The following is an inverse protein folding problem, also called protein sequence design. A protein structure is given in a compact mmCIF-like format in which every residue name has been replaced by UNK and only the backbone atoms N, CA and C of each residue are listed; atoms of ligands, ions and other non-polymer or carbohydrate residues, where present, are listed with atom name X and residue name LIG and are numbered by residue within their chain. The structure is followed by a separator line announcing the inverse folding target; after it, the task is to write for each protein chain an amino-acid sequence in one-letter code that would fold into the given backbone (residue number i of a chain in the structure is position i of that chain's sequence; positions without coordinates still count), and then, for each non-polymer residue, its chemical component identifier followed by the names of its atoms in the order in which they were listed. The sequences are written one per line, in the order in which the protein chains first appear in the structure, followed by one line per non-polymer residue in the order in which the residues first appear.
data_IF_643510363494
#
_entry.id   IF_643510363494
#
_cell.length_a   1.000
_cell.length_b   1.000
_cell.length_c   1.000
_cell.angle_alpha   90.00
_cell.angle_beta   90.00
_cell.angle_gamma   90.00
#
_symmetry.space_group_name_H-M   'P 1'
#
loop_
_entity.id
_entity.type
_entity.pdbx_description
1 polymer ?
#
# COMPACT_ATOMS: atom_id res chain seq x y z
N UNK A 1 -26.11 10.72 -0.77
CA UNK A 1 -24.79 10.33 0.99
C UNK A 1 -23.78 11.15 -0.21
N UNK A 2 -23.09 11.62 0.45
CA UNK A 2 -21.31 12.16 0.24
C UNK A 2 -20.43 10.49 -0.28
N UNK A 3 -20.07 10.53 -1.11
CA UNK A 3 -18.99 9.47 -1.36
C UNK A 3 -17.92 9.51 0.07
N UNK A 4 -17.86 8.76 0.54
CA UNK A 4 -16.76 8.55 1.56
C UNK A 4 -15.49 8.96 1.21
N UNK A 5 -15.00 8.46 -0.09
CA UNK A 5 -13.47 8.98 -0.72
C UNK A 5 -13.81 10.49 -0.84
N UNK A 6 -14.60 11.07 -1.22
CA UNK A 6 -14.76 12.73 -1.20
C UNK A 6 -14.35 13.11 0.30
N UNK A 7 -14.60 12.43 1.16
CA UNK A 7 -14.54 12.94 2.54
C UNK A 7 -13.23 13.29 2.85
N UNK A 8 -11.80 12.15 1.94
CA UNK A 8 -10.64 12.30 2.19
C UNK A 8 -10.07 13.12 1.11
N UNK A 9 -10.11 14.55 1.63
CA UNK A 9 -9.72 15.27 0.25
C UNK A 9 -8.28 15.61 0.46
N UNK A 10 -7.85 15.30 1.54
CA UNK A 10 -6.21 15.17 1.26
C UNK A 10 -5.96 14.82 0.32
N UNK A 11 -6.22 12.91 0.32
CA UNK A 11 -5.83 12.42 -0.12
C UNK A 11 -6.18 12.33 -1.89
N UNK A 12 -5.19 12.46 -2.82
CA UNK A 12 -5.38 12.16 -4.25
C UNK A 12 -5.75 10.88 -4.87
N UNK A 13 -4.61 9.42 -3.96
CA UNK A 13 -4.30 8.18 -4.49
C UNK A 13 -4.32 7.68 -3.54
N UNK A 14 -4.04 6.48 -3.74
CA UNK A 14 -3.42 5.35 -2.72
C UNK A 14 -2.56 4.84 -3.61
N UNK A 15 -1.83 3.89 -2.70
CA UNK A 15 -0.47 3.21 -2.90
C UNK A 15 -0.05 2.09 -3.05
N UNK A 16 -0.24 1.15 -4.11
CA UNK A 16 0.67 -0.43 -3.35
C UNK A 16 1.90 -0.54 -4.19
N UNK A 17 2.81 -0.81 -3.38
CA UNK A 17 4.25 -0.86 -3.31
C UNK A 17 4.49 -2.30 -4.29
N UNK A 18 5.16 -2.05 -4.50
CA UNK A 18 5.79 -3.68 -5.60
C UNK A 18 6.60 -3.76 -6.31
N UNK A 19 6.70 -4.94 -6.92
CA UNK A 19 7.67 -5.38 -8.20
C UNK A 19 7.17 -5.45 -8.97
N UNK A 20 7.97 -4.73 -10.40
CA UNK A 20 7.79 -4.74 -11.82
C UNK A 20 7.48 -6.18 -12.43
N UNK A 21 7.72 -7.19 -11.54
CA UNK A 21 7.44 -8.53 -12.08
C UNK A 21 5.95 -9.08 -11.91
N UNK A 22 5.56 -8.39 -10.68
CA UNK A 22 4.38 -8.44 -10.85
C UNK A 22 3.13 -8.00 -11.60
N UNK A 23 3.31 -6.62 -12.38
CA UNK A 23 2.56 -6.04 -12.80
C UNK A 23 1.91 -6.60 -13.49
N UNK A 24 2.07 -7.28 -15.15
CA UNK A 24 1.32 -8.34 -15.52
C UNK A 24 -0.03 -8.67 -15.07
N UNK A 25 0.55 -9.29 -13.85
CA UNK A 25 -0.54 -10.07 -13.31
C UNK A 25 -1.50 -8.98 -12.34
N UNK A 26 -0.68 -8.31 -12.30
CA UNK A 26 -2.07 -7.02 -11.16
C UNK A 26 -2.78 -6.14 -12.54
N UNK A 27 -2.02 -5.93 -13.76
CA UNK A 27 -3.09 -5.02 -14.24
C UNK A 27 -4.33 -6.47 -15.03
N UNK A 28 -4.29 -7.64 -15.19
CA UNK A 28 -4.75 -8.41 -15.10
C UNK A 28 -5.89 -9.07 -14.43
N UNK A 29 -5.79 -9.01 -13.14
CA UNK A 29 -6.37 -9.37 -12.01
C UNK A 29 -7.12 -8.47 -10.74
N UNK A 30 -5.93 -7.29 -11.04
CA UNK A 30 -6.09 -6.46 -9.80
C UNK A 30 -5.05 -6.43 -8.79
N UNK A 31 -4.91 -6.05 -8.05
CA UNK A 31 -4.26 -5.98 -6.86
C UNK A 31 -4.71 -7.41 -5.49
N UNK A 32 -4.62 -8.69 -5.73
CA UNK A 32 -5.27 -9.30 -4.69
C UNK A 32 -4.27 -9.34 -3.44
N UNK A 33 -5.55 -9.98 -2.50
CA UNK A 33 -4.64 -10.11 -0.92
C UNK A 33 -3.94 -11.33 -1.03
N UNK A 34 -2.85 -11.97 -0.09
CA UNK A 34 -2.32 -12.82 -0.01
C UNK A 34 -3.50 -14.07 -0.16
N UNK A 35 -4.70 -14.47 0.43
CA UNK A 35 -5.04 -15.14 0.37
C UNK A 35 -6.01 -15.64 -0.71
N UNK A 36 -6.27 -14.39 -1.38
CA UNK A 36 -7.24 -14.19 -2.99
C UNK A 36 -5.88 -15.22 -4.03
N UNK A 37 -4.52 -14.64 -4.05
CA UNK A 37 -3.60 -15.40 -4.42
C UNK A 37 -3.88 -16.52 -4.51
N UNK A 38 -3.66 -17.32 -3.53
CA UNK A 38 -3.55 -18.67 -2.74
C UNK A 38 -4.70 -19.62 -3.42
N UNK A 39 -6.31 -19.08 -2.92
CA UNK A 39 -7.16 -19.47 -3.87
C UNK A 39 -6.75 -19.63 -5.32
N UNK A 40 -6.44 -18.39 -6.27
CA UNK A 40 -6.21 -18.57 -7.80
C UNK A 40 -4.81 -19.37 -7.86
N UNK A 41 -3.79 -19.67 -7.39
CA UNK A 41 -2.70 -20.30 -7.63
C UNK A 41 -2.18 -19.64 -8.24
N UNK A 42 -2.07 -18.14 -8.08
CA UNK A 42 -1.55 -16.72 -8.60
C UNK A 42 0.08 -16.88 -8.10
N UNK A 43 1.05 -16.78 -8.49
CA UNK A 43 2.61 -17.02 -8.41
C UNK A 43 2.90 -15.30 -8.47
N UNK A 44 3.76 -14.85 -7.30
CA UNK A 44 3.92 -13.12 -7.86
C UNK A 44 5.11 -13.46 -6.74
N UNK A 45 6.15 -12.33 -7.24
CA UNK A 45 7.33 -11.90 -6.54
C UNK A 45 7.33 -11.23 -5.30
N UNK A 46 7.97 -12.32 -3.96
CA UNK A 46 7.59 -11.51 -2.91
C UNK A 46 8.51 -10.45 -2.43
N UNK A 47 7.97 -9.27 -1.73
CA UNK A 47 8.74 -8.30 -1.47
C UNK A 47 8.50 -7.91 0.17
N UNK A 48 7.82 -8.91 0.59
CA UNK A 48 7.28 -8.77 2.16
C UNK A 48 8.80 -8.89 3.26
N UNK A 49 8.98 -7.91 4.25
CA UNK A 49 9.26 -8.01 5.15
C UNK A 49 9.47 -9.66 6.09
N UNK A 50 9.91 -10.65 6.04
CA UNK A 50 9.69 -11.59 6.90
C UNK A 50 8.73 -11.50 8.40
N UNK A 51 9.63 -10.48 9.34
CA UNK A 51 9.18 -10.32 10.14
C UNK A 51 8.04 -10.13 10.28
N UNK A 52 7.38 -8.79 9.66
CA UNK A 52 6.49 -8.42 9.08
C UNK A 52 5.37 -9.61 8.73
N UNK A 53 5.49 -10.08 7.57
CA UNK A 53 4.91 -11.28 7.17
C UNK A 53 4.32 -11.87 7.84
N UNK A 54 5.56 -12.61 9.00
CA UNK A 54 4.53 -13.48 10.18
C UNK A 54 3.82 -12.95 11.10
N UNK A 55 3.90 -11.58 11.85
CA UNK A 55 3.04 -10.95 12.43
C UNK A 55 1.57 -10.80 11.47
N UNK A 56 1.44 -10.94 10.26
CA UNK A 56 0.32 -10.65 9.29
C UNK A 56 0.08 -11.68 9.50
N UNK A 57 0.57 -13.09 9.26
CA UNK A 57 -0.16 -14.29 9.20
C UNK A 57 -1.34 -15.11 10.47
N UNK A 58 -1.16 -14.54 11.50
CA UNK A 58 -1.77 -14.76 12.73
C UNK A 58 -3.35 -13.58 12.96
N UNK A 59 -2.74 -12.28 12.31
CA UNK A 59 -3.47 -10.77 12.21
C UNK A 59 -5.12 -10.95 12.03
N UNK A 60 -5.71 -11.00 12.94
CA UNK A 60 -7.10 -10.68 12.64
C UNK A 60 -7.63 -9.00 12.81
N UNK A 61 -8.27 -8.83 12.10
CA UNK A 61 -9.00 -7.49 12.19
C UNK A 61 -10.36 -7.40 12.92
N UNK A 62 -10.75 -6.91 13.92
CA UNK A 62 -11.63 -6.66 15.05
C UNK A 62 -13.32 -6.58 14.25
N UNK A 63 -13.83 -7.63 14.32
CA UNK A 63 -15.25 -7.23 13.78
C UNK A 63 -15.24 -8.45 12.12
N UNK A 64 -13.81 -8.26 11.39
CA UNK A 64 -13.71 -8.37 10.17
C UNK A 64 -13.17 -9.85 10.42
N UNK A 65 -12.69 -10.15 8.98
CA UNK A 65 -11.67 -11.07 8.73
C UNK A 65 -10.37 -11.14 8.86
N UNK A 66 -9.29 -12.24 8.28
CA UNK A 66 -7.96 -12.06 8.60
C UNK A 66 -7.17 -10.70 7.75
N UNK A 67 -6.06 -10.49 8.10
CA UNK A 67 -5.41 -9.11 7.50
C UNK A 67 -5.10 -9.89 5.88
N UNK A 68 -4.53 -11.45 5.83
CA UNK A 68 -4.34 -11.47 4.50
C UNK A 68 -5.82 -11.63 3.69
N UNK A 69 -6.69 -11.58 4.27
CA UNK A 69 -8.18 -11.13 2.92
C UNK A 69 -7.80 -9.96 2.43
N UNK A 70 -6.99 -8.96 2.92
CA UNK A 70 -7.28 -8.03 2.37
C UNK A 70 -5.90 -7.70 1.17
N UNK A 71 -6.36 -6.68 0.35
CA UNK A 71 -5.25 -6.04 -0.38
C UNK A 71 -4.93 -4.92 0.37
N UNK A 72 -3.68 -4.42 0.57
CA UNK A 72 -3.37 -3.34 1.08
C UNK A 72 -2.78 -2.24 0.29
N UNK A 73 -3.25 -0.89 0.76
CA UNK A 73 -2.83 0.51 0.21
C UNK A 73 -2.13 1.05 1.48
N UNK A 74 -1.10 2.36 0.74
CA UNK A 74 -0.55 3.21 1.56
C UNK A 74 -1.61 3.85 1.34
N UNK A 75 -1.38 5.31 2.46
CA UNK A 75 -2.03 6.77 1.90
C UNK A 75 -0.50 7.52 1.15
N UNK A 76 0.63 7.44 1.59
CA UNK A 76 1.92 7.29 1.42
C UNK A 76 2.99 6.51 0.93
N UNK A 77 3.58 6.75 -0.36
CA UNK A 77 4.44 5.66 -0.41
C UNK A 77 5.72 5.50 -0.24
N UNK A 78 5.88 6.94 0.35
CA UNK A 78 7.20 6.75 1.06
C UNK A 78 7.62 6.78 2.65
N UNK A 79 7.30 6.02 2.67
CA UNK A 79 7.55 5.11 3.92
C UNK A 79 8.60 4.53 4.10
N UNK A 80 8.26 4.16 5.90
CA UNK A 80 9.38 2.60 5.84
C UNK A 80 9.40 1.44 5.16
N UNK A 81 8.25 1.11 4.78
CA UNK A 81 8.38 0.09 3.80
C UNK A 81 9.13 0.23 2.47
N UNK A 82 8.90 1.08 2.12
CA UNK A 82 9.67 1.89 0.50
C UNK A 82 10.90 1.65 1.52
N UNK A 83 11.39 2.14 1.83
CA UNK A 83 12.80 2.46 2.90
C UNK A 83 13.28 0.99 3.25
N UNK A 84 12.53 0.20 3.19
CA UNK A 84 13.66 -1.50 3.97
C UNK A 84 13.60 -1.50 2.53
N UNK A 85 12.70 -1.81 1.08
CA UNK A 85 12.99 -2.31 0.28
C UNK A 85 13.88 -1.69 -1.07
N UNK A 86 14.52 -0.64 -0.40
CA UNK A 86 15.08 0.33 -1.16
C UNK A 86 16.37 0.16 -0.99
N UNK A 87 16.90 -0.84 -0.15
CA UNK A 87 18.17 -1.08 0.77
C UNK A 87 18.09 -2.65 0.59
N UNK A 88 16.87 -3.39 0.55
CA UNK A 88 17.36 -4.88 0.40
C UNK A 88 16.82 -5.59 -1.15
N UNK A 89 16.50 -4.86 -2.24
CA UNK A 89 15.96 -5.11 -3.52
C UNK A 89 16.37 -4.31 -4.44
N UNK A 90 16.50 -4.46 -5.98
CA UNK A 90 17.37 -3.65 -6.78
C UNK A 90 15.97 -2.58 -6.98
N UNK A 91 16.61 -1.54 -6.95
CA UNK A 91 16.19 -0.03 -7.22
C UNK A 91 15.17 -0.26 -8.37
N UNK A 92 15.62 -0.84 -9.24
CA UNK A 92 14.84 -0.91 -11.02
C UNK A 92 14.15 -2.00 -11.21
N UNK A 93 14.11 -2.51 -10.18
CA UNK A 93 12.90 -3.52 -9.73
C UNK A 93 11.56 -3.87 -9.27
N UNK A 94 11.41 -2.07 -8.21
CA UNK A 94 10.11 -1.83 -7.75
C UNK A 94 9.63 -0.57 -8.38
N UNK A 95 8.46 -1.06 -7.93
CA UNK A 95 7.20 0.54 -8.49
C UNK A 95 5.97 0.70 -7.24
N UNK A 96 5.48 1.19 -7.76
CA UNK A 96 4.76 1.94 -7.20
C UNK A 96 3.25 2.25 -7.60
N UNK A 97 1.97 1.42 -7.76
CA UNK A 97 0.89 1.33 -8.56
C UNK A 97 0.31 2.22 -7.60
N UNK A 98 -0.17 2.86 -8.85
CA UNK A 98 -1.41 4.24 -8.21
C UNK A 98 -2.68 3.67 -8.16
N UNK A 99 -3.46 4.18 -6.88
CA UNK A 99 -4.65 3.31 -7.18
C UNK A 99 -5.87 5.05 -6.90
N UNK A 100 -7.14 4.91 -7.34
CA UNK A 100 -8.07 5.51 -7.51
C UNK A 100 -8.80 5.74 -5.26
N UNK A 101 -8.85 6.50 -5.06
CA UNK A 101 -8.92 6.51 -4.08
C UNK A 101 -11.01 6.25 -3.95
N UNK A 102 -11.35 5.99 -4.91
CA UNK A 102 -12.92 5.39 -4.64
C UNK A 102 -12.89 4.34 -4.18
N UNK A 103 -11.64 3.78 -4.21
CA UNK A 103 -11.54 2.11 -3.22
C UNK A 103 -11.97 2.03 -1.63
N UNK A 104 -12.14 3.13 -0.89
CA UNK A 104 -12.65 3.74 0.02
C UNK A 104 -14.44 3.80 0.00
N UNK A 105 -14.90 3.54 -1.06
CA UNK A 105 -16.01 3.30 -1.38
C UNK A 105 -16.86 1.79 -1.46
N UNK A 106 -15.73 0.98 -1.65
CA UNK A 106 -15.85 -0.05 -1.95
C UNK A 106 -16.00 -0.81 -0.68
N UNK A 107 -17.23 -2.03 -0.52
CA UNK A 107 -18.13 -2.66 0.40
C UNK A 107 -16.92 -3.81 1.69
N UNK A 108 -16.89 -3.46 2.66
CA UNK A 108 -15.93 -4.41 3.66
C UNK A 108 -14.38 -3.99 3.85
N UNK A 109 -14.41 -2.16 2.76
CA UNK A 109 -12.66 -1.75 2.70
C UNK A 109 -12.51 -1.08 4.13
N UNK A 110 -11.58 -1.14 4.97
CA UNK A 110 -11.17 -0.81 6.13
C UNK A 110 -9.99 -0.30 6.14
N UNK A 111 -9.66 0.99 7.03
CA UNK A 111 -8.55 1.46 7.63
C UNK A 111 -7.66 1.36 8.70
N UNK A 112 -6.50 1.04 8.58
CA UNK A 112 -5.69 1.34 9.99
C UNK A 112 -4.82 2.42 10.04
N UNK A 113 -4.87 2.90 11.82
CA UNK A 113 -3.95 4.26 11.60
C UNK A 113 -2.54 4.54 11.49
N UNK A 114 -2.00 3.03 11.09
CA UNK A 114 -0.59 2.72 11.21
C UNK A 114 -0.12 1.09 10.60
N UNK A 115 0.91 0.58 10.34
CA UNK A 115 0.92 -0.40 9.96
C UNK A 115 0.04 -1.54 10.73
N UNK A 116 -0.70 -2.03 9.83
CA UNK A 116 -1.72 -3.04 10.30
C UNK A 116 -0.79 -4.46 10.77
N UNK A 117 0.14 -4.69 10.87
CA UNK A 117 0.68 -5.68 11.32
C UNK A 117 1.31 -5.43 12.67
N UNK A 118 1.08 -4.71 13.36
CA UNK A 118 1.16 -3.97 14.50
C UNK A 118 0.49 -4.50 15.42
N UNK A 119 1.04 -4.41 16.92
CA UNK A 119 -0.08 -4.35 17.77
C UNK A 119 -0.90 -4.01 18.19
N UNK A 120 -0.54 -2.45 18.10
CA UNK A 120 -1.40 -1.11 18.13
C UNK A 120 -2.39 -1.12 17.46
N UNK A 121 -1.77 -1.55 16.34
CA UNK A 121 -2.86 -0.89 15.22
C UNK A 121 -4.22 -1.08 15.77
N UNK A 122 -5.25 -0.23 15.66
CA UNK A 122 -6.61 -0.54 15.38
C UNK A 122 -7.10 0.24 13.97
N UNK A 123 -8.08 -0.51 13.62
CA UNK A 123 -9.09 -0.45 12.69
C UNK A 123 -10.33 0.15 12.79
N UNK A 124 -10.68 1.04 11.70
CA UNK A 124 -11.73 1.53 11.53
C UNK A 124 -12.66 1.53 10.19
N UNK A 125 -14.08 1.27 9.88
CA UNK A 125 -14.38 1.43 8.57
C UNK A 125 -14.26 3.01 7.91
N UNK A 126 -14.09 2.93 6.71
CA UNK A 126 -13.59 4.01 5.83
C UNK A 126 -14.23 5.34 6.20
N UNK A 127 -15.21 5.18 6.24
CA UNK A 127 -16.39 6.35 6.95
C UNK A 127 -15.98 6.85 8.01
N UNK A 128 -15.52 6.33 9.23
CA UNK A 128 -15.22 7.22 10.28
C UNK A 128 -13.40 6.86 10.07
N UNK A 129 -12.91 6.17 9.69
CA UNK A 129 -11.05 6.41 9.48
C UNK A 129 -10.77 7.68 9.27
N UNK A 130 -10.88 8.34 8.64
CA UNK A 130 -10.72 9.87 8.23
C UNK A 130 -10.16 10.48 9.69
N UNK A 131 -11.13 10.13 10.46
CA UNK A 131 -10.79 11.31 11.89
C UNK A 131 -9.98 10.54 12.79
N UNK A 132 -9.86 9.20 12.72
CA UNK A 132 -8.24 8.35 13.60
C UNK A 132 -7.36 8.63 12.93
N UNK A 133 -7.00 8.60 11.44
CA UNK A 133 -5.88 8.48 11.06
C UNK A 133 -5.19 9.70 11.11
N UNK A 134 -4.00 9.98 11.76
CA UNK A 134 -3.17 11.25 11.76
C UNK A 134 -2.09 11.29 10.74
N UNK A 135 -3.40 12.18 10.09
CA UNK A 135 -2.63 12.52 8.36
C UNK A 135 -1.43 13.25 8.36
N UNK A 136 -1.28 14.18 9.58
CA UNK A 136 -0.10 15.36 9.28
C UNK A 136 1.48 14.48 9.74
N UNK A 137 1.27 12.98 10.41
CA UNK A 137 2.69 11.94 10.30
C UNK A 137 2.38 11.09 9.47
N UNK A 138 1.62 10.65 8.98
CA UNK A 138 1.19 9.59 7.78
C UNK A 138 2.17 10.38 6.37
N UNK A 139 1.75 11.68 6.31
CA UNK A 139 2.55 12.54 5.37
C UNK A 139 3.90 13.00 6.22
N UNK A 140 4.28 12.82 7.07
CA UNK A 140 5.66 13.48 7.89
C UNK A 140 6.95 13.02 6.85
N UNK A 141 7.97 13.82 6.67
CA UNK A 141 9.18 14.18 5.45
C UNK A 141 9.80 12.71 6.32
N UNK A 142 9.98 12.57 7.20
CA UNK A 142 10.82 12.00 8.25
C UNK A 142 10.12 11.11 9.24
N UNK A 143 10.39 9.74 10.04
CA UNK A 143 10.15 9.28 10.93
C UNK A 143 10.39 9.60 12.37
N UNK A 144 11.52 10.24 12.15
CA UNK A 144 12.85 10.53 13.39
C UNK A 144 12.64 11.31 14.03
N UNK A 145 12.68 10.64 15.04
CA UNK A 145 12.48 11.59 16.72
C UNK A 145 13.45 11.62 17.76
N UNK A 146 14.09 12.68 18.46
CA UNK A 146 14.60 12.18 19.23
C UNK A 146 14.69 10.94 20.58
N UNK A 147 13.14 10.99 21.18
CA UNK A 147 12.95 9.77 21.52
C UNK A 147 12.83 8.44 20.76
N UNK A 148 13.25 7.90 21.29
CA UNK A 148 12.89 6.38 20.36
C UNK A 148 11.90 6.04 20.55
N UNK A 149 10.82 5.86 21.64
CA UNK A 149 9.58 5.47 21.69
C UNK A 149 8.58 5.99 20.48
N UNK A 150 8.67 7.41 20.60
CA UNK A 150 8.04 8.20 19.33
C UNK A 150 8.86 7.40 17.94
N UNK A 151 9.95 8.16 17.94
CA UNK A 151 10.09 7.03 16.54
C UNK A 151 9.91 6.14 15.75
N UNK A 152 9.69 4.72 16.95
CA UNK A 152 8.84 3.68 16.82
C UNK A 152 7.88 4.11 16.67
N UNK A 153 7.01 4.81 17.20
CA UNK A 153 5.34 4.89 17.18
C UNK A 153 5.43 5.50 15.54
N UNK A 154 6.25 6.61 15.32
CA UNK A 154 6.13 7.30 13.96
C UNK A 154 6.74 6.67 12.71
N UNK A 155 6.90 5.40 12.49
CA UNK A 155 7.41 4.64 11.64
C UNK A 155 6.29 3.86 11.50
N UNK A 156 5.79 3.36 12.36
CA UNK A 156 4.43 2.98 12.19
C UNK A 156 3.19 3.70 11.91
N UNK A 157 3.09 4.59 12.10
CA UNK A 157 2.03 5.73 12.01
C UNK A 157 1.99 6.31 9.80
N UNK A 158 3.47 6.10 9.98
CA UNK A 158 3.92 5.93 8.49
C UNK A 158 3.33 5.34 7.51
N UNK A 159 3.31 4.12 8.09
CA UNK A 159 2.52 2.81 7.37
C UNK A 159 1.34 2.70 7.31
N UNK A 160 0.30 3.71 8.03
CA UNK A 160 -0.80 3.48 7.70
C UNK A 160 -1.52 3.24 6.16
N UNK A 161 -2.73 1.88 6.62
CA UNK A 161 -3.13 0.84 5.17
C UNK A 161 -4.34 1.62 5.07
N UNK A 162 -4.98 1.50 3.94
CA UNK A 162 -6.42 1.18 3.59
C UNK A 162 -6.49 -0.47 2.99
N UNK A 163 -7.38 -0.81 3.45
CA UNK A 163 -7.36 -2.46 3.17
C UNK A 163 -8.44 -2.90 2.49
N UNK A 164 -8.26 -2.84 1.46
CA UNK A 164 -9.45 -3.19 0.37
C UNK A 164 -10.02 -5.41 0.26
N UNK A 165 -11.39 -5.34 0.39
CA UNK A 165 -11.33 -6.66 0.85
C UNK A 165 -10.84 -7.53 -0.10
N UNK A 166 -10.33 -9.41 -0.46
CA UNK A 166 -10.27 -9.72 -1.18
C UNK A 166 -9.11 -8.81 -2.55
N UNK A 167 -9.27 -7.91 -3.22
CA UNK A 167 -8.75 -6.94 -4.17
C UNK A 167 -9.10 -5.76 -4.73
N UNK A 168 -8.12 -5.11 -4.97
CA UNK A 168 -8.55 -3.71 -5.34
C UNK A 168 -8.68 -4.11 -7.20
N UNK A 169 -9.75 -3.63 -7.73
CA UNK A 169 -10.44 -4.16 -9.10
C UNK A 169 -9.61 -3.27 -10.24
N UNK A 170 -9.02 -4.09 -11.50
CA UNK A 170 -8.44 -3.30 -12.34
C UNK A 170 -8.89 -1.87 -12.50
N UNK A 171 -10.31 -1.50 -12.78
CA UNK A 171 -10.65 -0.01 -13.10
C UNK A 171 -10.25 1.16 -12.03
N UNK A 172 -9.61 0.47 -10.99
CA UNK A 172 -9.37 1.28 -9.93
C UNK A 172 -7.52 1.50 -10.01
N UNK A 173 -6.96 0.94 -11.19
CA UNK A 173 -5.46 0.94 -11.24
C UNK A 173 -5.54 2.39 -12.36
N UNK A 174 -4.63 3.36 -11.50
CA UNK A 174 -4.50 4.82 -12.70
C UNK A 174 -3.25 4.76 -13.41
N UNK A 175 -2.37 4.26 -12.97
CA UNK A 175 -0.93 4.40 -13.19
C UNK A 175 -0.06 3.77 -12.42
N UNK A 176 1.55 3.97 -12.84
CA UNK A 176 2.81 3.38 -11.97
C UNK A 176 3.29 4.11 -11.86
N UNK A 177 4.19 4.23 -11.06
CA UNK A 177 5.24 5.43 -10.60
C UNK A 177 6.85 4.24 -10.25
N UNK A 178 7.79 4.88 -10.99
CA UNK A 178 8.74 4.30 -11.15
C UNK A 178 10.29 4.97 -10.70
N UNK A 179 10.92 4.52 -10.35
CA UNK A 179 12.62 5.44 -9.67
C UNK A 179 13.10 6.08 -10.99
N UNK A 180 12.98 5.49 -12.29
CA UNK A 180 14.25 5.93 -12.98
C UNK A 180 13.70 5.37 -14.49
N UNK A 181 14.64 6.27 -15.35
CA UNK A 181 14.55 5.98 -16.95
C UNK A 181 14.53 4.04 -16.88
N UNK A 182 15.04 3.41 -16.42
CA UNK A 182 15.58 1.83 -16.80
C UNK A 182 14.39 1.24 -16.09
N UNK A 183 13.83 1.47 -14.87
CA UNK A 183 12.97 1.14 -14.44
C UNK A 183 11.52 1.63 -15.25
N UNK A 184 11.40 2.71 -15.88
CA UNK A 184 10.23 2.85 -16.86
C UNK A 184 10.15 2.12 -18.11
N UNK A 185 11.25 1.93 -18.71
CA UNK A 185 11.55 1.03 -19.99
C UNK A 185 11.20 -0.11 -19.62
N UNK A 186 11.39 -1.18 -18.93
CA UNK A 186 10.88 -2.52 -18.01
C UNK A 186 9.22 -2.42 -17.83
N UNK A 187 8.70 -1.07 -17.31
CA UNK A 187 7.16 -1.11 -17.38
C UNK A 187 6.97 -0.94 -18.68
N UNK A 188 7.26 -0.25 -19.23
CA UNK A 188 6.54 0.21 -20.73
C UNK A 188 6.56 -1.16 -21.70
N UNK A 189 7.75 -1.74 -21.58
CA UNK A 189 7.90 -3.46 -22.48
C UNK A 189 6.88 -4.46 -22.04
N UNK A 190 6.38 -3.90 -20.98
CA UNK A 190 4.92 -5.20 -20.66
C UNK A 190 3.76 -4.88 -21.56
N UNK A 191 3.73 -3.34 -21.74
CA UNK A 191 2.19 -3.29 -23.03
C UNK A 191 1.06 -3.01 -21.74
N UNK A 192 1.07 -2.54 -21.08
CA UNK A 192 0.10 -2.12 -20.23
C UNK A 192 -1.28 -1.49 -20.61
N UNK A 193 -0.58 -0.32 -21.50
CA UNK A 193 -1.77 0.90 -21.66
C UNK A 193 -1.89 1.51 -20.59
N UNK A 194 -0.74 1.96 -20.13
CA UNK A 194 -1.15 2.62 -18.90
C UNK A 194 0.08 2.86 -18.76
N UNK A 195 -0.09 5.03 -17.51
CA UNK A 195 0.58 5.61 -17.90
C UNK A 195 1.84 5.70 -16.68
N UNK A 196 2.83 5.80 -17.34
CA UNK A 196 4.65 5.79 -16.55
C UNK A 196 4.96 6.57 -15.90
N UNK A 197 5.28 7.33 -15.07
CA UNK A 197 5.92 8.11 -14.50
C UNK A 197 6.90 8.15 -13.17
N UNK A 198 8.00 8.84 -13.28
CA UNK A 198 9.23 8.61 -12.60
C UNK A 198 9.64 9.72 -11.84
N UNK A 199 9.44 9.44 -10.46
CA UNK A 199 9.46 10.37 -9.19
C UNK A 199 10.50 9.57 -7.94
N UNK A 200 11.50 9.83 -8.40
CA UNK A 200 13.09 8.83 -7.59
C UNK A 200 12.41 9.45 -6.17
N UNK A 201 12.12 10.76 -5.57
CA UNK A 201 12.30 11.30 -4.30
C UNK A 201 10.83 9.85 -3.26
N UNK A 202 10.06 9.75 -4.18
CA UNK A 202 9.28 8.45 -3.60
C UNK A 202 10.23 7.41 -3.01
N UNK A 203 11.32 7.05 -3.80
CA UNK A 203 12.05 5.97 -3.32
C UNK A 203 13.09 6.63 -2.45
N UNK A 204 13.38 7.94 -1.86
CA UNK A 204 14.16 7.79 -1.34
C UNK A 204 15.47 8.22 -2.31
N UNK A 205 15.42 8.70 -3.49
CA UNK A 205 16.76 8.96 -4.17
C UNK A 205 16.43 10.53 -4.60
#
# INVERSE_FOLDING_TARGET
MNLISESYSIVKFLFNINDLRNLKSIFQHGILSKNEKLIRDISSTDLSNPDVQKRRDDKRIPNHGMLHDYANLYFNPRNPMMYYLINHKKIDDLCIVCVDKRVLDLEGTVVSDRNAASELAAFESADKGKRYIKFSKVFAKYWTSDNPLEQYENKQIQCAEVLVLNKVPVEYLIGVIVCNENAKQKVEDLNLNIQVIIRKELFFQ
#
